data_IF_283749855573
#
_entry.id   IF_283749855573
#
_cell.length_a   1.000
_cell.length_b   1.000
_cell.length_c   1.000
_cell.angle_alpha   90.00
_cell.angle_beta   90.00
_cell.angle_gamma   90.00
#
_symmetry.space_group_name_H-M   'P 1'
#
loop_
_entity.id
_entity.type
_entity.pdbx_description
1 polymer ?
#
# COMPACT_ATOMS: atom_id res chain seq x y z
N UNK A 1 -20.86 71.86 27.04
CA UNK A 1 -20.85 70.87 27.57
C UNK A 1 -20.56 69.51 26.52
N UNK A 2 -19.18 69.23 26.38
CA UNK A 2 -19.54 68.18 24.83
C UNK A 2 -19.15 66.83 25.89
N UNK A 3 -19.86 65.57 25.15
CA UNK A 3 -19.67 64.59 25.79
C UNK A 3 -18.72 63.78 25.07
N UNK A 4 -17.84 63.52 25.02
CA UNK A 4 -16.99 62.79 24.60
C UNK A 4 -17.06 61.32 24.69
N UNK A 5 -18.59 60.74 23.54
CA UNK A 5 -18.30 59.34 23.73
C UNK A 5 -17.33 58.59 23.13
N UNK A 6 -16.73 57.36 23.87
CA UNK A 6 -15.50 56.61 23.88
C UNK A 6 -16.36 55.79 23.43
N UNK A 7 -15.74 54.91 22.07
CA UNK A 7 -16.71 53.82 21.52
C UNK A 7 -15.25 52.75 22.24
N UNK A 8 -15.55 51.54 23.43
CA UNK A 8 -14.81 50.83 23.41
C UNK A 8 -14.78 49.86 22.41
N UNK A 9 -13.86 49.40 21.81
CA UNK A 9 -13.78 48.21 20.60
C UNK A 9 -12.81 47.21 21.38
N UNK A 10 -13.50 46.38 21.21
CA UNK A 10 -13.38 45.05 21.90
C UNK A 10 -13.12 44.26 20.91
N UNK A 11 -11.98 44.17 20.61
CA UNK A 11 -11.31 43.59 19.39
C UNK A 11 -11.25 42.12 20.23
N UNK A 12 -11.95 41.17 19.90
CA UNK A 12 -12.01 39.76 20.33
C UNK A 12 -11.61 39.10 19.36
N UNK A 13 -9.89 38.67 19.79
CA UNK A 13 -9.13 37.76 19.24
C UNK A 13 -9.64 36.92 19.52
N UNK A 14 -10.10 36.03 18.44
CA UNK A 14 -10.60 34.91 17.72
C UNK A 14 -9.27 34.38 17.85
N UNK A 15 -8.89 33.71 19.09
CA UNK A 15 -7.66 32.38 19.15
C UNK A 15 -8.36 31.20 18.32
N UNK A 16 -8.42 30.79 17.02
CA UNK A 16 -8.06 29.74 16.65
C UNK A 16 -7.29 28.93 17.02
N UNK A 17 -8.21 28.05 18.07
CA UNK A 17 -7.87 27.12 18.46
C UNK A 17 -7.81 26.08 17.49
N UNK A 18 -6.19 25.67 16.45
CA UNK A 18 -6.30 25.13 16.06
C UNK A 18 -7.01 23.31 16.55
N UNK A 19 -7.60 23.01 15.52
CA UNK A 19 -8.02 22.03 15.46
C UNK A 19 -6.92 20.76 15.88
N UNK A 20 -7.61 20.00 17.10
CA UNK A 20 -6.43 18.67 17.20
C UNK A 20 -6.04 18.22 15.58
N UNK A 21 -4.73 18.64 15.41
CA UNK A 21 -4.14 17.86 14.13
C UNK A 21 -4.71 16.09 14.13
N UNK A 22 -5.69 15.91 13.55
CA UNK A 22 -6.05 14.12 13.21
C UNK A 22 -5.14 13.37 12.74
N UNK A 23 -5.19 12.24 13.25
CA UNK A 23 -3.74 11.11 12.63
C UNK A 23 -4.35 11.27 11.76
N UNK A 24 -3.29 10.82 10.98
CA UNK A 24 -3.43 9.90 9.34
C UNK A 24 -4.20 8.33 9.70
N UNK A 25 -4.80 8.20 8.81
CA UNK A 25 -5.01 6.37 8.53
C UNK A 25 -4.22 6.24 7.53
N UNK A 26 -3.28 5.29 7.70
CA UNK A 26 -2.62 4.25 6.41
C UNK A 26 -2.74 3.09 6.24
N UNK A 27 -2.85 2.47 5.15
CA UNK A 27 -3.11 1.25 5.03
C UNK A 27 -1.96 0.78 3.70
N UNK A 28 -1.69 -0.89 4.03
CA UNK A 28 -0.76 -1.72 2.59
C UNK A 28 -2.17 -2.27 2.36
N UNK A 29 -2.31 -2.75 1.10
CA UNK A 29 -3.08 -3.86 0.78
C UNK A 29 -2.60 -4.67 -0.52
N UNK A 30 -2.12 -6.14 -0.61
CA UNK A 30 -1.87 -6.38 -1.74
C UNK A 30 -3.16 -7.30 -2.40
N UNK A 31 -3.38 -6.61 -3.48
CA UNK A 31 -5.18 -6.73 -4.28
C UNK A 31 -4.50 -8.15 -5.28
N UNK A 32 -3.84 -8.88 -4.87
CA UNK A 32 -3.21 -10.27 -5.31
C UNK A 32 -4.23 -10.64 -6.43
N UNK A 33 -4.26 -10.48 -7.94
CA UNK A 33 -4.39 -11.53 -9.16
C UNK A 33 -4.75 -13.06 -8.47
N UNK A 34 -3.52 -13.05 -7.51
CA UNK A 34 -3.38 -14.76 -7.77
C UNK A 34 -4.83 -14.98 -6.84
N UNK A 35 -5.50 -14.71 -6.52
CA UNK A 35 -6.85 -15.07 -5.90
C UNK A 35 -7.72 -15.54 -7.52
N UNK A 36 -7.53 -15.14 -8.48
CA UNK A 36 -7.59 -15.47 -9.69
C UNK A 36 -7.07 -17.46 -10.36
N UNK A 37 -5.79 -17.33 -9.65
CA UNK A 37 -5.21 -18.63 -9.87
C UNK A 37 -5.83 -19.66 -9.30
N UNK A 38 -5.96 -19.50 -7.81
CA UNK A 38 -6.40 -20.53 -7.22
C UNK A 38 -7.90 -21.23 -7.66
N UNK A 39 -8.91 -20.31 -7.62
CA UNK A 39 -9.93 -20.35 -7.79
C UNK A 39 -10.12 -21.21 -9.09
N UNK A 40 -9.02 -20.94 -10.08
CA UNK A 40 -9.09 -21.35 -11.15
C UNK A 40 -8.71 -23.26 -11.41
N UNK A 41 -7.88 -23.58 -10.61
CA UNK A 41 -7.45 -24.62 -10.30
C UNK A 41 -8.10 -25.43 -9.14
N UNK A 42 -9.23 -24.78 -8.69
CA UNK A 42 -9.92 -25.55 -7.57
C UNK A 42 -11.69 -26.02 -8.89
N UNK A 43 -11.50 -24.82 -9.56
CA UNK A 43 -13.17 -25.17 -10.67
C UNK A 43 -13.30 -25.22 -11.94
N UNK A 44 -11.95 -25.38 -12.73
CA UNK A 44 -11.67 -25.41 -13.70
C UNK A 44 -12.50 -24.49 -14.97
N UNK A 45 -13.28 -23.90 -14.13
CA UNK A 45 -14.62 -22.71 -15.27
C UNK A 45 -14.61 -21.51 -15.58
N UNK A 46 -13.65 -20.67 -15.06
CA UNK A 46 -14.00 -18.97 -14.95
C UNK A 46 -12.60 -18.69 -15.64
N UNK A 47 -12.98 -17.58 -16.55
CA UNK A 47 -11.75 -17.15 -16.67
C UNK A 47 -10.64 -15.83 -15.83
N UNK A 48 -10.19 -15.69 -16.02
CA UNK A 48 -9.10 -14.72 -14.89
C UNK A 48 -9.92 -13.28 -15.00
N UNK A 49 -10.45 -12.68 -16.44
CA UNK A 49 -11.31 -11.46 -16.31
C UNK A 49 -12.76 -11.47 -15.38
N UNK A 50 -13.08 -12.78 -15.67
CA UNK A 50 -14.46 -13.01 -14.84
C UNK A 50 -14.22 -13.07 -13.32
N UNK A 51 -13.10 -13.21 -12.69
CA UNK A 51 -12.56 -13.59 -11.50
C UNK A 51 -12.38 -12.11 -10.82
N UNK A 52 -11.49 -11.15 -11.40
CA UNK A 52 -11.50 -9.72 -11.54
C UNK A 52 -12.70 -9.00 -11.35
N UNK A 53 -13.58 -9.30 -12.13
CA UNK A 53 -15.06 -8.51 -11.98
C UNK A 53 -15.68 -9.45 -11.32
N UNK A 54 -15.78 -10.32 -10.76
CA UNK A 54 -16.61 -10.70 -9.46
C UNK A 54 -15.66 -9.98 -8.44
N UNK A 55 -14.59 -9.79 -8.60
CA UNK A 55 -13.94 -9.97 -7.07
C UNK A 55 -13.57 -7.94 -6.75
N UNK A 56 -13.69 -7.27 -7.72
CA UNK A 56 -13.11 -5.46 -8.24
C UNK A 56 -14.33 -5.12 -7.08
N UNK A 57 -15.47 -5.40 -6.78
CA UNK A 57 -16.28 -4.67 -5.89
C UNK A 57 -16.23 -4.93 -4.82
N UNK A 58 -15.48 -5.84 -4.25
CA UNK A 58 -15.07 -6.77 -3.09
C UNK A 58 -13.84 -6.01 -2.40
N UNK A 59 -12.74 -5.77 -3.28
CA UNK A 59 -11.76 -5.12 -2.74
C UNK A 59 -12.16 -4.19 -2.82
N UNK A 60 -12.73 -2.93 -3.85
CA UNK A 60 -13.18 -1.38 -3.41
C UNK A 60 -14.06 -1.29 -1.99
N UNK A 61 -14.81 -2.19 -1.75
CA UNK A 61 -15.90 -2.29 -0.19
C UNK A 61 -14.51 -2.64 0.48
N UNK A 62 -13.50 -3.50 0.39
CA UNK A 62 -12.37 -3.66 1.49
C UNK A 62 -11.51 -2.70 1.57
N UNK A 63 -11.71 -1.72 0.62
CA UNK A 63 -10.64 -0.01 0.26
C UNK A 63 -11.85 0.84 1.06
N UNK A 64 -13.12 1.20 1.24
CA UNK A 64 -13.85 1.98 1.71
C UNK A 64 -13.78 1.53 3.04
N UNK A 65 -14.40 0.12 3.41
CA UNK A 65 -14.33 -0.07 4.96
C UNK A 65 -12.90 0.38 5.76
N UNK A 66 -12.07 -0.06 4.60
CA UNK A 66 -10.50 0.22 5.63
C UNK A 66 -10.45 1.97 6.28
N UNK A 67 -11.03 3.00 5.36
CA UNK A 67 -11.45 4.15 5.95
C UNK A 67 -10.29 4.87 6.15
N UNK A 68 -9.14 4.38 5.03
CA UNK A 68 -7.76 4.85 4.92
C UNK A 68 -7.47 6.42 4.37
N UNK A 69 -7.18 7.13 5.08
CA UNK A 69 -6.85 8.12 4.69
C UNK A 69 -5.80 8.38 2.94
N UNK A 70 -4.33 7.38 3.24
CA UNK A 70 -4.01 7.00 2.45
C UNK A 70 -3.58 5.46 2.50
N UNK A 71 -3.43 4.49 0.98
CA UNK A 71 -3.23 3.45 1.11
C UNK A 71 -2.23 3.16 0.18
N UNK A 72 -1.40 2.27 0.34
CA UNK A 72 -0.21 1.45 -0.66
C UNK A 72 -1.21 0.13 -1.17
N UNK A 73 -1.38 0.28 -2.91
CA UNK A 73 -2.09 -0.76 -3.01
C UNK A 73 -0.62 -1.68 -4.18
N UNK A 74 -0.39 -3.02 -4.22
CA UNK A 74 0.14 -3.76 -4.95
C UNK A 74 -0.55 -4.93 -5.72
N UNK A 75 0.14 -5.15 -6.84
CA UNK A 75 -0.52 -6.37 -7.61
C UNK A 75 -1.70 -5.84 -8.26
N UNK A 76 -1.54 -4.37 -8.61
CA UNK A 76 -3.06 -3.77 -9.21
C UNK A 76 -2.85 -4.15 -10.75
N UNK A 77 -3.48 -4.91 -11.53
CA UNK A 77 -3.60 -5.15 -12.81
C UNK A 77 -5.21 -4.66 -13.28
N UNK A 78 -5.02 -4.02 -14.47
CA UNK A 78 -5.78 -3.30 -15.21
C UNK A 78 -6.49 -3.83 -16.50
N UNK A 79 -5.22 -4.62 -16.53
CA UNK A 79 -6.37 -5.48 -17.90
C UNK A 79 -5.48 -7.41 -17.70
N UNK A 80 -6.29 -8.59 -17.92
CA UNK A 80 -5.77 -9.80 -18.03
C UNK A 80 -5.44 -10.36 -19.23
N UNK A 81 -4.55 -10.95 -18.61
CA UNK A 81 -3.52 -11.90 -19.70
C UNK A 81 -3.94 -12.44 -21.09
N UNK A 82 -3.43 -12.05 -21.65
CA UNK A 82 -4.13 -12.74 -23.23
C UNK A 82 -5.09 -11.61 -23.82
N UNK A 83 -5.93 -10.87 -23.12
CA UNK A 83 -6.88 -10.50 -23.84
C UNK A 83 -7.21 -8.53 -23.80
N UNK A 84 -7.53 -7.79 -24.44
CA UNK A 84 -7.50 -6.75 -24.80
C UNK A 84 -8.81 -5.67 -24.38
N UNK A 85 -9.63 -6.58 -23.32
CA UNK A 85 -10.95 -6.34 -23.24
C UNK A 85 -10.48 -5.37 -21.58
N UNK A 86 -11.08 -4.32 -22.19
CA UNK A 86 -11.14 -3.01 -20.75
C UNK A 86 -11.66 -3.90 -19.85
N UNK A 87 -10.89 -3.72 -18.49
CA UNK A 87 -11.47 -4.32 -17.00
C UNK A 87 -11.64 -2.27 -16.38
N UNK A 88 -12.80 -2.87 -15.46
CA UNK A 88 -13.18 -0.69 -14.97
C UNK A 88 -12.29 -1.22 -14.01
N UNK A 89 -11.74 0.14 -14.30
CA UNK A 89 -10.46 0.51 -13.26
C UNK A 89 -11.23 0.64 -11.89
N UNK A 90 -10.36 0.10 -11.20
CA UNK A 90 -10.74 -0.25 -9.34
C UNK A 90 -10.79 1.04 -9.05
N UNK A 91 -10.48 2.28 -9.17
CA UNK A 91 -11.38 3.48 -8.86
C UNK A 91 -12.35 4.25 -9.36
N UNK A 92 -12.93 3.41 -10.16
CA UNK A 92 -14.09 3.80 -10.87
C UNK A 92 -15.45 2.75 -9.89
N UNK A 93 -14.74 1.87 -9.98
CA UNK A 93 -15.80 0.84 -8.43
C UNK A 93 -16.03 1.68 -7.75
N UNK A 94 -14.74 2.17 -6.88
CA UNK A 94 -14.38 2.66 -5.78
C UNK A 94 -15.35 4.27 -5.36
N UNK A 95 -15.37 4.58 -6.72
CA UNK A 95 -16.19 6.18 -7.14
C UNK A 95 -17.46 5.88 -7.28
N UNK A 96 -17.85 4.91 -7.62
CA UNK A 96 -19.58 4.54 -8.12
C UNK A 96 -20.02 4.29 -6.59
N UNK A 97 -19.48 3.52 -5.77
CA UNK A 97 -19.71 3.10 -4.41
C UNK A 97 -19.41 4.72 -3.56
N UNK A 98 -19.47 5.35 -3.94
CA UNK A 98 -19.22 6.97 -2.98
C UNK A 98 -17.79 7.32 -2.07
N UNK A 99 -16.65 6.48 -2.79
CA UNK A 99 -15.40 6.71 -2.29
C UNK A 99 -14.86 7.95 -2.82
N UNK A 100 -14.42 8.59 -1.54
CA UNK A 100 -13.72 9.93 -1.85
C UNK A 100 -12.45 10.04 -2.25
N UNK A 101 -11.80 9.07 -3.45
CA UNK A 101 -10.59 8.52 -3.38
C UNK A 101 -9.76 8.84 -4.86
N UNK A 102 -9.04 9.31 -4.80
CA UNK A 102 -8.37 9.52 -5.95
C UNK A 102 -7.06 8.52 -6.04
N UNK A 103 -6.19 8.53 -7.30
CA UNK A 103 -5.25 7.06 -7.16
C UNK A 103 -3.97 7.57 -7.93
N UNK A 104 -3.06 7.16 -8.03
CA UNK A 104 -2.03 6.98 -9.04
C UNK A 104 -1.32 5.79 -9.32
N UNK A 105 -1.75 4.56 -10.24
CA UNK A 105 -0.89 3.61 -10.37
C UNK A 105 -0.26 3.58 -11.89
N UNK A 106 1.33 3.10 -11.49
CA UNK A 106 2.09 3.33 -12.49
C UNK A 106 2.51 1.49 -12.91
N UNK A 107 2.65 1.13 -13.51
CA UNK A 107 2.94 -0.08 -14.58
C UNK A 107 4.65 -0.72 -13.65
N UNK A 108 4.92 -1.70 -13.62
CA UNK A 108 5.92 -1.96 -12.98
C UNK A 108 7.08 -2.03 -14.40
N UNK A 109 6.59 -1.85 -15.77
CA UNK A 109 7.13 -2.45 -17.02
C UNK A 109 7.54 -0.93 -17.84
N UNK A 110 7.05 -0.01 -17.13
CA UNK A 110 6.74 0.96 -18.47
C UNK A 110 6.55 2.46 -17.04
N UNK A 111 7.67 3.47 -17.13
CA UNK A 111 6.76 4.56 -16.09
C UNK A 111 6.52 5.83 -16.97
N UNK A 112 5.98 5.50 -18.27
CA UNK A 112 5.43 6.37 -19.27
C UNK A 112 3.99 5.68 -19.48
N UNK A 113 3.70 4.88 -19.23
CA UNK A 113 2.03 4.54 -19.39
C UNK A 113 1.53 4.06 -18.19
N UNK A 114 0.72 4.82 -17.49
CA UNK A 114 -0.21 4.44 -16.66
C UNK A 114 -0.86 2.87 -17.05
N UNK A 115 -1.19 2.23 -15.86
CA UNK A 115 -1.47 0.99 -16.31
C UNK A 115 -3.04 0.42 -17.51
N UNK A 116 -3.03 1.74 -17.96
CA UNK A 116 -4.55 1.55 -19.03
C UNK A 116 -3.67 0.75 -20.22
N UNK A 117 -4.42 -0.60 -20.06
CA UNK A 117 -4.38 -1.90 -21.17
C UNK A 117 -3.09 -2.75 -21.40
N UNK A 118 -2.11 -2.42 -20.36
CA UNK A 118 -1.06 -3.62 -19.70
C UNK A 118 -0.78 -4.64 -19.45
N UNK A 119 -0.54 -6.16 -19.44
CA UNK A 119 -0.82 -6.79 -18.56
C UNK A 119 0.21 -7.02 -17.26
N UNK A 120 0.37 -5.85 -16.88
CA UNK A 120 1.53 -6.13 -16.27
C UNK A 120 1.63 -5.35 -14.77
N UNK A 121 1.25 -6.25 -13.65
CA UNK A 121 1.21 -6.06 -12.25
C UNK A 121 2.30 -4.32 -11.96
N UNK A 122 0.95 -3.27 -11.64
CA UNK A 122 1.64 -2.21 -10.79
C UNK A 122 1.54 -1.84 -9.27
N UNK A 123 2.21 -1.40 -9.02
CA UNK A 123 2.15 -0.24 -7.43
C UNK A 123 1.46 1.12 -7.79
N UNK A 124 0.62 1.34 -6.35
CA UNK A 124 0.07 2.56 -6.47
C UNK A 124 -0.22 2.97 -5.17
N UNK A 125 -0.70 3.67 -5.21
CA UNK A 125 -1.11 4.93 -4.05
C UNK A 125 -2.44 5.87 -3.92
N UNK A 126 -3.63 5.42 -3.55
CA UNK A 126 -4.85 5.78 -3.72
C UNK A 126 -4.84 6.77 -1.84
N UNK A 127 -5.66 7.80 -1.62
CA UNK A 127 -5.47 8.91 -1.21
C UNK A 127 -6.92 9.32 -1.11
N UNK A 128 -7.62 9.74 0.00
CA UNK A 128 -9.02 10.70 0.50
C UNK A 128 -8.77 12.29 -0.01
N UNK A 129 -9.17 12.19 -1.36
CA UNK A 129 -9.30 13.78 -2.75
C UNK A 129 -9.24 15.12 -1.51
N UNK A 130 -10.35 14.74 -0.74
CA UNK A 130 -10.65 15.96 0.62
C UNK A 130 -9.91 16.23 1.31
N UNK A 131 -8.89 15.02 1.21
CA UNK A 131 -7.80 15.29 2.51
C UNK A 131 -6.72 16.12 2.00
N UNK A 132 -6.15 15.30 0.83
CA UNK A 132 -4.95 15.26 0.24
C UNK A 132 -4.88 16.04 -1.27
N UNK A 133 -3.98 16.83 -1.13
CA UNK A 133 -3.28 17.48 -3.03
C UNK A 133 -2.21 16.75 -3.40
N UNK A 134 -1.93 15.75 -4.18
CA UNK A 134 -1.19 15.83 -4.97
C UNK A 134 0.31 16.88 -5.36
N UNK A 135 1.58 16.67 -5.10
CA UNK A 135 2.13 17.79 -4.94
C UNK A 135 3.48 17.43 -5.85
N UNK A 136 3.45 15.78 -5.67
CA UNK A 136 5.09 15.05 -7.01
C UNK A 136 4.17 13.97 -6.81
N UNK A 137 5.57 13.27 -8.04
CA UNK A 137 5.28 11.81 -8.16
C UNK A 137 6.42 10.74 -8.56
N UNK A 138 6.23 9.49 -8.28
CA UNK A 138 7.64 9.15 -9.62
C UNK A 138 7.32 7.70 -9.11
N UNK A 139 8.35 6.76 -9.98
CA UNK A 139 8.51 5.61 -9.85
C UNK A 139 9.87 5.19 -10.05
N UNK A 140 10.59 4.43 -9.28
CA UNK A 140 12.43 3.96 -9.16
C UNK A 140 12.09 2.19 -9.21
N UNK A 141 13.31 1.68 -9.76
CA UNK A 141 13.44 0.55 -9.87
C UNK A 141 14.02 -0.59 -8.80
N UNK A 142 13.82 -0.71 -8.17
CA UNK A 142 14.35 -2.14 -7.20
C UNK A 142 15.60 -2.96 -7.78
N UNK A 143 16.01 -2.89 -8.96
CA UNK A 143 16.92 -3.63 -9.48
C UNK A 143 17.85 -3.02 -10.06
N UNK A 144 19.20 -2.91 -9.89
CA UNK A 144 20.09 -2.16 -10.22
C UNK A 144 20.25 -1.25 -11.29
N UNK A 145 19.54 -0.90 -11.52
CA UNK A 145 19.63 0.41 -13.10
C UNK A 145 18.00 0.93 -12.33
N UNK A 146 17.97 2.37 -11.53
CA UNK A 146 16.87 2.58 -10.61
C UNK A 146 16.31 3.23 -11.65
N UNK A 147 16.13 3.74 -12.88
CA UNK A 147 15.46 4.25 -14.11
C UNK A 147 15.04 3.97 -15.43
N UNK A 148 15.67 2.39 -14.91
CA UNK A 148 14.99 1.74 -16.33
C UNK A 148 14.39 0.37 -15.54
N UNK A 149 13.21 -0.06 -16.26
CA UNK A 149 12.48 -1.40 -16.16
C UNK A 149 13.52 -2.81 -16.38
N UNK A 150 13.76 -3.19 -15.55
CA UNK A 150 15.04 -4.69 -15.88
C UNK A 150 14.83 -5.41 -14.84
N UNK A 151 15.42 -6.45 -15.98
CA UNK A 151 16.06 -7.81 -15.00
C UNK A 151 17.41 -7.73 -14.37
N UNK A 152 17.61 -7.93 -13.21
CA UNK A 152 19.02 -7.51 -12.58
C UNK A 152 19.66 -9.26 -13.66
N UNK A 153 20.72 -9.19 -14.55
CA UNK A 153 20.92 -9.38 -15.01
C UNK A 153 22.36 -10.68 -14.73
N UNK A 154 22.30 -10.82 -12.93
CA UNK A 154 23.39 -11.45 -13.04
C UNK A 154 22.28 -12.59 -12.50
N UNK A 155 21.13 -13.05 -12.61
CA UNK A 155 19.49 -13.51 -12.11
C UNK A 155 19.54 -14.01 -13.26
N UNK A 156 19.22 -15.39 -14.04
CA UNK A 156 18.97 -15.87 -15.17
C UNK A 156 17.64 -15.87 -15.19
N UNK A 157 16.74 -16.09 -13.99
CA UNK A 157 15.71 -16.24 -14.41
C UNK A 157 14.83 -15.14 -13.44
N UNK A 158 14.68 -14.17 -14.48
CA UNK A 158 13.95 -12.99 -13.70
C UNK A 158 12.52 -13.67 -13.34
N UNK A 159 12.55 -12.82 -12.04
CA UNK A 159 11.45 -11.94 -11.42
C UNK A 159 11.39 -10.91 -12.56
N UNK A 160 9.53 -10.43 -12.81
CA UNK A 160 9.44 -9.21 -13.16
C UNK A 160 10.20 -8.02 -12.85
N UNK A 161 9.96 -7.36 -13.11
CA UNK A 161 10.83 -5.61 -12.96
C UNK A 161 9.83 -5.81 -11.66
N UNK A 162 10.60 -5.37 -10.45
CA UNK A 162 10.18 -4.54 -9.40
C UNK A 162 10.71 -3.06 -8.84
N UNK A 163 9.35 -2.99 -8.49
CA UNK A 163 9.42 -1.12 -8.54
C UNK A 163 8.80 -0.12 -7.22
N UNK A 164 9.54 0.88 -6.59
CA UNK A 164 8.80 1.43 -5.93
C UNK A 164 8.00 2.79 -6.70
N UNK A 165 6.81 3.27 -6.44
CA UNK A 165 6.40 4.01 -6.61
C UNK A 165 5.60 5.13 -5.17
N UNK A 166 6.36 6.36 -5.57
CA UNK A 166 5.84 7.21 -4.51
C UNK A 166 4.83 8.40 -5.02
N UNK A 167 4.22 8.95 -3.57
CA UNK A 167 3.77 10.18 -3.74
C UNK A 167 4.41 11.22 -2.95
N UNK A 168 4.47 12.65 -3.21
CA UNK A 168 4.26 13.70 -2.79
C UNK A 168 3.00 14.20 -2.17
N UNK A 169 2.60 14.46 -0.86
CA UNK A 169 1.04 14.83 -0.92
C UNK A 169 1.47 16.06 0.60
N UNK A 170 0.62 16.84 -0.26
CA UNK A 170 0.22 18.15 1.09
C UNK A 170 -1.45 17.45 1.71
N UNK A 171 -1.50 17.83 2.99
CA UNK A 171 -2.06 17.40 3.95
C UNK A 171 -2.98 18.50 4.34
N UNK A 172 -3.67 19.10 3.64
CA UNK A 172 -5.11 19.51 4.08
C UNK A 172 -5.14 19.83 5.27
N UNK A 173 -5.30 19.07 5.76
CA UNK A 173 -5.61 18.91 7.52
C UNK A 173 -4.62 19.27 8.62
N UNK A 174 -3.19 19.13 8.29
CA UNK A 174 -1.88 19.27 8.87
C UNK A 174 -1.98 20.66 8.83
N UNK A 175 -1.60 21.05 7.29
CA UNK A 175 -0.70 21.73 6.75
C UNK A 175 0.79 21.66 6.30
N UNK A 176 0.82 20.08 6.16
CA UNK A 176 2.01 19.67 5.62
C UNK A 176 2.21 18.68 4.98
N UNK A 177 3.66 18.88 3.79
CA UNK A 177 3.86 17.64 3.69
C UNK A 177 4.28 16.53 3.93
N UNK A 178 4.07 14.95 3.05
CA UNK A 178 4.70 13.93 3.63
C UNK A 178 4.81 13.38 2.04
N UNK A 179 6.20 12.51 2.28
CA UNK A 179 6.08 10.99 1.18
C UNK A 179 5.11 10.29 1.38
N UNK A 180 4.70 9.63 0.42
CA UNK A 180 4.02 8.24 0.39
C UNK A 180 4.55 7.38 -0.47
N UNK A 181 5.16 6.35 0.11
CA UNK A 181 5.80 5.19 -1.13
C UNK A 181 4.73 3.36 -0.79
N UNK A 182 4.65 3.30 -2.12
CA UNK A 182 4.02 1.59 -2.30
C UNK A 182 5.03 1.04 -2.89
N UNK A 183 5.42 -0.36 -2.74
CA UNK A 183 6.44 -0.93 -3.16
C UNK A 183 5.94 -2.53 -2.84
N UNK A 184 6.34 -3.50 -4.11
CA UNK A 184 5.97 -5.03 -4.38
C UNK A 184 7.25 -5.78 -4.53
N UNK A 185 8.20 -6.02 -3.44
CA UNK A 185 9.71 -6.29 -3.71
C UNK A 185 9.18 -7.97 -4.19
N UNK A 186 11.01 -8.53 -5.00
CA UNK A 186 10.87 -9.99 -5.17
C UNK A 186 10.50 -10.72 -4.15
N UNK A 187 10.01 -12.30 -3.45
CA UNK A 187 9.47 -12.98 -2.87
C UNK A 187 10.96 -13.54 -3.09
N UNK A 188 11.79 -14.16 -1.44
CA UNK A 188 12.72 -14.94 -1.60
C UNK A 188 12.58 -16.42 -2.08
N UNK A 189 11.66 -16.98 -2.93
CA UNK A 189 11.45 -18.37 -3.23
C UNK A 189 10.30 -17.93 -4.00
N UNK A 190 10.50 -18.21 -5.39
CA UNK A 190 9.96 -18.49 -6.59
C UNK A 190 9.63 -20.12 -6.73
N UNK A 191 8.93 -20.04 -7.84
CA UNK A 191 8.57 -21.41 -8.68
C UNK A 191 8.54 -21.49 -10.17
N UNK A 192 9.92 -21.92 -10.66
CA UNK A 192 9.59 -21.80 -11.93
C UNK A 192 10.17 -23.61 -12.48
N UNK A 193 9.00 -23.41 -14.02
CA UNK A 193 8.68 -25.20 -14.04
C UNK A 193 8.31 -25.60 -12.98
N UNK A 194 8.04 -25.64 -11.93
CA UNK A 194 7.78 -27.05 -10.95
C UNK A 194 8.98 -26.94 -9.96
N UNK A 195 10.05 -26.06 -10.51
CA UNK A 195 11.19 -26.23 -9.25
C UNK A 195 11.41 -24.87 -8.51
N UNK A 196 11.52 -25.07 -7.61
CA UNK A 196 11.48 -23.94 -5.98
C UNK A 196 13.05 -23.33 -6.35
N UNK A 197 13.42 -22.22 -6.98
CA UNK A 197 14.30 -21.34 -6.89
C UNK A 197 14.02 -19.98 -5.52
N UNK A 198 15.37 -20.41 -5.28
CA UNK A 198 15.50 -19.69 -3.92
C UNK A 198 16.62 -18.13 -4.25
N UNK A 199 16.10 -16.83 -3.95
CA UNK A 199 16.81 -15.76 -4.32
C UNK A 199 16.92 -15.04 -3.43
N UNK A 200 16.97 -15.10 -2.21
CA UNK A 200 17.39 -14.26 -0.80
C UNK A 200 17.99 -13.30 -1.26
N UNK A 201 19.36 -13.57 -2.13
CA UNK A 201 19.86 -12.09 -2.65
C UNK A 201 19.69 -11.18 -3.39
N UNK A 202 18.69 -11.51 -3.75
CA UNK A 202 17.76 -10.72 -4.84
C UNK A 202 16.70 -9.84 -4.15
N UNK A 203 15.74 -10.48 -3.10
CA UNK A 203 14.89 -9.76 -2.46
C UNK A 203 15.42 -8.80 -1.35
N UNK A 204 17.14 -9.25 -0.44
CA UNK A 204 18.06 -8.68 0.12
C UNK A 204 18.26 -7.33 -0.55
N UNK A 205 18.82 -7.55 -1.72
CA UNK A 205 19.43 -6.51 -2.69
C UNK A 205 17.86 -5.33 -2.99
N UNK A 206 17.05 -6.15 -3.34
CA UNK A 206 15.81 -5.01 -3.75
C UNK A 206 15.00 -4.16 -2.17
N UNK A 207 15.11 -5.11 -1.32
CA UNK A 207 14.68 -4.36 0.26
C UNK A 207 15.89 -3.16 0.74
N UNK A 208 17.28 -3.37 0.15
CA UNK A 208 18.01 -2.40 0.66
C UNK A 208 18.29 -1.04 -0.36
N UNK A 209 17.98 -0.98 -1.65
CA UNK A 209 17.93 -0.35 -2.99
C UNK A 209 16.73 0.84 -2.57
N UNK A 210 15.65 -0.05 -2.05
CA UNK A 210 14.11 0.53 -1.69
C UNK A 210 14.52 1.78 -0.63
N UNK A 211 15.22 1.43 -0.03
CA UNK A 211 15.34 2.20 1.44
C UNK A 211 16.59 3.69 1.25
N UNK A 212 17.77 3.02 0.32
CA UNK A 212 18.49 3.79 -0.43
C UNK A 212 18.05 4.68 -1.18
N UNK A 213 16.92 4.35 -2.35
CA UNK A 213 16.38 5.28 -3.41
C UNK A 213 15.55 6.45 -3.05
N UNK A 214 14.81 5.82 -1.85
CA UNK A 214 13.77 6.58 -1.26
C UNK A 214 14.79 7.53 -0.22
N UNK A 215 15.88 7.23 0.22
CA UNK A 215 16.53 8.29 1.31
C UNK A 215 17.41 9.63 0.41
N UNK A 216 18.08 8.61 -1.02
CA UNK A 216 18.79 9.41 -1.46
C UNK A 216 18.39 10.47 -2.88
N UNK A 217 17.07 9.38 -3.11
CA UNK A 217 16.45 10.69 -4.77
C UNK A 217 15.55 10.79 -4.09
N UNK A 218 14.52 10.62 -3.44
CA UNK A 218 12.97 10.65 -2.86
C UNK A 218 12.80 11.68 -1.81
N UNK A 219 13.01 11.11 -0.48
CA UNK A 219 12.29 12.08 0.71
C UNK A 219 13.39 13.03 1.06
N UNK A 220 12.76 14.21 0.77
CA UNK A 220 14.05 15.18 1.44
C UNK A 220 14.28 15.09 3.13
N UNK A 221 15.14 15.71 3.06
CA UNK A 221 15.78 15.40 5.23
C UNK A 221 14.80 16.20 5.53
N UNK A 222 14.42 15.46 6.87
CA UNK A 222 13.10 15.81 7.79
C UNK A 222 11.92 15.63 7.47
N UNK A 223 11.36 15.39 6.06
CA UNK A 223 10.06 15.46 5.53
C UNK A 223 9.72 14.17 6.01
N UNK A 224 8.61 13.82 6.96
CA UNK A 224 7.54 13.12 7.03
C UNK A 224 7.41 11.81 6.32
N UNK A 225 7.74 10.73 6.65
CA UNK A 225 8.06 9.54 5.05
C UNK A 225 6.99 8.37 5.41
N UNK A 226 6.28 7.71 4.63
CA UNK A 226 5.83 6.18 5.21
C UNK A 226 6.08 5.25 3.51
N UNK A 227 6.21 4.30 3.86
CA UNK A 227 6.73 3.31 3.11
C UNK A 227 5.66 2.06 3.40
N UNK A 228 4.95 1.56 2.52
CA UNK A 228 4.34 0.29 2.48
C UNK A 228 4.63 -0.27 1.50
N UNK A 229 4.49 -2.06 1.95
CA UNK A 229 4.96 -3.11 0.91
C UNK A 229 4.47 -4.02 0.95
N UNK A 230 4.53 -5.39 0.32
CA UNK A 230 4.40 -6.52 0.68
C UNK A 230 5.93 -6.98 0.20
N UNK A 231 6.45 -7.21 1.29
CA UNK A 231 8.17 -7.52 1.22
C UNK A 231 8.25 -9.13 0.76
N UNK A 232 6.86 -10.18 0.48
CA UNK A 232 7.09 -11.52 1.19
C UNK A 232 8.10 -12.28 1.67
N UNK A 233 8.49 -11.03 3.37
CA UNK A 233 9.42 -11.53 4.16
C UNK A 233 8.50 -12.24 5.29
N UNK A 234 9.03 -13.00 5.40
CA UNK A 234 8.88 -12.98 7.14
C UNK A 234 9.74 -11.62 8.03
N UNK A 235 9.25 -11.14 9.18
CA UNK A 235 10.59 -10.59 10.45
C UNK A 235 11.73 -11.03 10.94
N UNK A 236 11.49 -12.54 10.21
CA UNK A 236 13.35 -12.91 10.54
C UNK A 236 14.16 -13.22 9.67
N UNK A 237 14.04 -12.46 8.13
CA UNK A 237 14.40 -12.58 7.36
C UNK A 237 15.67 -11.19 7.16
N UNK A 238 16.53 -11.89 6.08
CA UNK A 238 17.30 -10.66 5.87
C UNK A 238 17.32 -9.13 5.32
N UNK A 239 15.94 -9.94 4.23
CA UNK A 239 15.72 -8.49 3.64
C UNK A 239 14.79 -7.80 4.39
N UNK A 240 13.85 -8.48 5.26
CA UNK A 240 12.95 -7.43 6.37
C UNK A 240 13.84 -6.35 6.92
N UNK A 241 15.01 -7.44 7.61
CA UNK A 241 16.21 -6.91 8.14
C UNK A 241 16.70 -5.67 8.10
N UNK A 242 16.92 -5.52 6.46
CA UNK A 242 17.30 -4.57 5.91
C UNK A 242 16.28 -3.17 5.40
N UNK A 243 14.90 -3.31 5.41
CA UNK A 243 14.55 -2.79 5.74
C UNK A 243 13.90 -1.98 6.38
N UNK A 244 14.06 -1.91 7.81
CA UNK A 244 13.74 -1.49 9.36
C UNK A 244 15.53 -0.79 9.90
N UNK A 245 16.53 -1.65 9.32
CA UNK A 245 17.98 -1.29 9.75
C UNK A 245 18.25 0.40 9.33
N UNK A 246 17.70 1.33 8.79
CA UNK A 246 17.72 3.09 8.67
C UNK A 246 16.84 3.46 9.66
N UNK A 247 15.88 4.79 9.35
CA UNK A 247 15.49 5.77 9.48
C UNK A 247 13.78 5.50 9.76
N UNK A 248 13.34 4.63 9.40
CA UNK A 248 12.43 3.98 9.07
C UNK A 248 11.78 2.88 10.18
N UNK A 249 10.75 3.06 10.86
CA UNK A 249 10.57 2.20 11.47
C UNK A 249 9.24 1.23 11.22
N UNK A 250 9.36 -0.09 11.84
CA UNK A 250 7.90 -0.80 11.57
C UNK A 250 6.93 -0.45 12.19
N UNK A 251 5.89 -0.10 12.65
CA UNK A 251 4.53 0.98 13.03
C UNK A 251 4.49 -0.61 13.95
N UNK A 252 4.34 -2.33 13.38
CA UNK A 252 3.96 -3.04 14.27
C UNK A 252 4.98 -3.23 15.54
N UNK A 253 6.31 -3.12 14.90
CA UNK A 253 7.43 -3.48 16.27
C UNK A 253 7.15 -2.02 16.92
N UNK A 254 7.15 -0.68 16.92
CA UNK A 254 7.01 0.16 17.67
C UNK A 254 5.95 -0.18 18.65
N UNK A 255 4.80 -0.28 18.30
CA UNK A 255 3.56 -0.51 18.88
C UNK A 255 3.91 -1.72 19.83
N UNK A 256 4.42 -2.98 19.54
CA UNK A 256 4.74 -4.63 20.44
C UNK A 256 5.31 -3.95 21.08
N UNK A 257 6.59 -3.20 20.89
CA UNK A 257 7.50 -2.99 21.96
C UNK A 257 6.92 -2.06 23.04
N UNK A 258 6.10 -1.17 22.96
CA UNK A 258 6.17 -0.55 23.62
C UNK A 258 4.41 -1.05 24.55
N UNK A 259 4.06 -2.37 24.26
CA UNK A 259 2.83 -2.92 24.88
C UNK A 259 1.62 -2.42 24.23
N UNK A 260 1.62 -1.63 23.11
CA UNK A 260 0.43 -0.97 22.79
C UNK A 260 -0.34 -1.56 22.01
N UNK A 261 -0.07 -2.35 21.48
CA UNK A 261 -0.99 -3.34 20.44
C UNK A 261 -1.62 -3.76 21.17
N UNK A 262 -3.31 -3.87 20.65
CA UNK A 262 -4.42 -4.62 21.35
C UNK A 262 -4.42 -5.85 21.00
N UNK A 263 -4.90 -6.67 21.99
CA UNK A 263 -5.06 -8.38 21.56
C UNK A 263 -5.48 -9.26 20.65
N UNK A 264 -5.72 -8.56 19.82
CA UNK A 264 -6.19 -8.88 18.73
C UNK A 264 -5.83 -8.91 17.38
N UNK A 265 -4.47 -7.56 17.64
CA UNK A 265 -3.27 -7.15 16.25
C UNK A 265 -2.17 -8.34 16.84
N UNK A 266 -2.25 -8.83 18.17
CA UNK A 266 -1.37 -9.63 18.78
C UNK A 266 -1.51 -11.09 18.50
N UNK A 267 -2.84 -11.42 18.40
CA UNK A 267 -3.35 -12.49 17.82
C UNK A 267 -3.20 -12.38 16.22
N UNK A 268 -3.18 -11.62 15.58
CA UNK A 268 -3.39 -11.62 13.89
C UNK A 268 -2.21 -11.61 13.71
N UNK A 269 -0.90 -12.33 13.60
CA UNK A 269 0.17 -12.15 13.08
C UNK A 269 0.04 -11.78 11.49
N UNK A 270 -0.54 -12.67 11.15
CA UNK A 270 -0.81 -13.28 9.71
C UNK A 270 -1.28 -12.31 8.85
N UNK A 271 -0.68 -11.54 7.87
CA UNK A 271 -1.19 -10.79 6.77
C UNK A 271 -1.60 -11.69 5.50
N UNK A 272 -1.76 -12.28 5.27
CA UNK A 272 -1.99 -13.41 4.18
C UNK A 272 -2.88 -14.24 5.06
N UNK A 273 -3.87 -14.42 4.06
CA UNK A 273 -4.62 -15.38 3.81
C UNK A 273 -4.36 -16.33 2.84
N UNK A 274 -4.72 -18.21 2.87
CA UNK A 274 -4.76 -18.98 1.65
C UNK A 274 -6.09 -19.02 1.16
N UNK A 275 -7.24 -18.09 1.58
CA UNK A 275 -8.69 -18.39 0.96
C UNK A 275 -9.60 -18.90 1.86
N UNK A 276 -8.33 -19.55 2.90
CA UNK A 276 -9.28 -20.50 3.96
C UNK A 276 -8.74 -20.18 5.26
N UNK A 277 -9.85 -19.69 6.46
CA UNK A 277 -9.75 -19.27 7.77
C UNK A 277 -8.65 -20.56 8.92
N UNK A 278 -8.60 -21.83 8.17
CA UNK A 278 -7.89 -22.73 8.79
C UNK A 278 -6.54 -22.97 8.44
N UNK A 279 -5.96 -22.34 7.38
CA UNK A 279 -4.60 -22.17 6.58
C UNK A 279 -4.18 -21.22 7.09
N UNK A 280 -4.61 -20.30 7.69
CA UNK A 280 -3.39 -18.69 7.97
C UNK A 280 -1.90 -19.36 7.90
N UNK A 281 -1.43 -19.16 7.00
CA UNK A 281 0.35 -19.17 6.82
C UNK A 281 1.22 -18.68 7.89
N UNK A 282 0.53 -18.46 8.47
CA UNK A 282 1.73 -17.99 9.60
C UNK A 282 2.81 -16.61 9.57
N UNK A 283 2.26 -15.78 8.35
CA UNK A 283 3.96 -14.46 7.84
C UNK A 283 2.92 -13.35 8.08
N UNK A 284 4.00 -12.35 8.42
CA UNK A 284 3.58 -10.74 7.98
C UNK A 284 4.51 -10.41 6.97
N UNK A 285 4.34 -10.51 5.69
CA UNK A 285 4.74 -10.26 4.24
C UNK A 285 4.81 -8.48 4.81
N UNK A 286 3.94 -7.66 4.63
CA UNK A 286 3.04 -6.56 4.78
C UNK A 286 3.20 -6.16 5.24
N UNK A 287 4.11 -4.80 5.42
CA UNK A 287 4.71 -3.56 6.37
C UNK A 287 4.00 -1.95 6.12
N UNK A 288 4.03 -1.50 6.84
CA UNK A 288 4.07 -0.05 7.42
C UNK A 288 5.06 0.80 7.80
N UNK A 289 5.74 0.82 7.21
CA UNK A 289 7.29 1.91 7.94
C UNK A 289 7.01 3.22 7.95
N UNK A 290 7.41 3.60 9.12
CA UNK A 290 7.32 5.38 9.18
C UNK A 290 8.41 5.97 9.51
N UNK A 291 8.89 7.66 9.02
CA UNK A 291 9.67 8.38 9.99
C UNK A 291 9.23 9.49 9.71
N UNK A 292 9.28 10.03 11.14
CA UNK A 292 8.64 11.70 11.69
C UNK A 292 6.86 11.52 11.83
N UNK A 293 6.82 10.06 12.32
CA UNK A 293 5.73 10.18 13.05
C UNK A 293 5.49 9.34 14.22
N UNK A 294 4.21 9.12 15.15
CA UNK A 294 4.06 8.23 16.26
C UNK A 294 3.01 7.67 15.60
N UNK A 295 3.52 6.47 15.63
CA UNK A 295 2.24 5.03 15.79
C UNK A 295 1.15 5.17 17.08
N UNK A 296 -0.50 4.94 16.18
CA UNK A 296 -1.02 5.09 17.52
C UNK A 296 -1.61 4.05 17.56
N UNK A 297 -1.72 3.56 16.30
CA UNK A 297 -2.87 1.73 16.27
C UNK A 297 -2.27 0.99 15.08
N UNK A 298 -2.28 -0.42 15.21
CA UNK A 298 -2.20 -1.05 14.13
C UNK A 298 -3.14 -2.25 14.14
N UNK A 299 -4.14 -2.46 12.67
CA UNK A 299 -4.62 -3.99 12.87
C UNK A 299 -4.77 -4.25 11.46
N UNK A 300 -5.03 -5.42 11.27
CA UNK A 300 -5.34 -6.45 10.52
C UNK A 300 -6.78 -6.35 10.10
N UNK A 301 -7.63 -6.35 8.93
CA UNK A 301 -8.79 -6.21 8.17
C UNK A 301 -9.12 -7.51 7.83
N UNK A 302 -9.24 -8.45 8.75
CA UNK A 302 -10.10 -9.70 8.56
C UNK A 302 -11.45 -10.03 8.01
N UNK A 303 -11.79 -9.20 7.03
CA UNK A 303 -13.12 -9.36 6.80
C UNK A 303 -13.32 -9.34 5.92
N UNK A 304 -14.43 -10.59 5.20
CA UNK A 304 -15.24 -11.00 3.67
C UNK A 304 -16.01 -10.06 3.56
N UNK A 305 -16.09 -9.81 2.31
CA UNK A 305 -16.89 -8.65 1.40
C UNK A 305 -18.04 -9.57 0.28
N UNK A 306 -19.27 -9.19 -0.42
CA UNK A 306 -19.37 -10.13 -1.37
C UNK A 306 -18.57 -9.82 -2.47
N UNK A 307 -19.11 -10.49 -3.62
CA UNK A 307 -18.42 -10.55 -4.46
C UNK A 307 -19.51 -10.57 -5.54
N UNK A 308 -19.39 -10.18 -7.16
CA UNK A 308 -20.56 -9.97 -7.66
C UNK A 308 -21.97 -11.25 -7.64
N UNK A 309 -21.24 -12.46 -7.64
CA UNK A 309 -22.24 -13.60 -7.45
C UNK A 309 -22.85 -13.66 -5.95
N UNK A 310 -22.76 -12.62 -4.79
CA UNK A 310 -23.11 -12.46 -4.14
C UNK A 310 -22.83 -13.35 -2.57
N UNK A 311 -21.75 -14.44 -3.31
CA UNK A 311 -20.80 -15.11 -1.92
C UNK A 311 -19.63 -13.79 -1.43
N UNK A 312 -19.70 -14.52 -0.08
CA UNK A 312 -18.72 -13.43 0.88
C UNK A 312 -17.06 -14.30 1.00
N UNK A 313 -16.40 -13.35 0.49
CA UNK A 313 -14.72 -14.07 0.44
C UNK A 313 -13.84 -13.01 0.91
N UNK A 314 -12.99 -13.08 1.20
CA UNK A 314 -11.97 -12.39 1.47
C UNK A 314 -11.20 -11.81 -0.18
N UNK A 315 -10.90 -10.85 -0.36
CA UNK A 315 -11.15 -9.94 -2.17
C UNK A 315 -9.41 -10.31 -2.40
N UNK A 316 -8.67 -10.79 -1.40
CA UNK A 316 -7.33 -10.63 -2.05
C UNK A 316 -6.85 -12.14 -0.95
N UNK A 317 -5.46 -12.90 -1.41
CA UNK A 317 -4.60 -13.32 -0.57
C UNK A 317 -4.20 -13.21 0.22
N UNK A 318 -4.37 -11.40 0.43
CA UNK A 318 -3.56 -10.69 1.59
C UNK A 318 -4.66 -9.73 2.12
N UNK A 319 -4.59 -9.51 3.79
CA UNK A 319 -5.19 -8.71 4.11
C UNK A 319 -5.02 -7.22 4.43
N UNK A 320 -5.66 -6.17 4.17
CA UNK A 320 -5.63 -4.96 4.17
C UNK A 320 -4.80 -4.70 5.74
N UNK A 321 -4.10 -4.35 5.99
CA UNK A 321 -2.98 -3.83 7.26
C UNK A 321 -3.27 -2.00 6.81
N UNK A 322 -3.76 -1.49 8.40
CA UNK A 322 -4.17 -0.35 8.34
C UNK A 322 -3.22 0.29 9.92
N UNK A 323 -2.90 1.75 9.82
CA UNK A 323 -2.47 1.91 11.06
C UNK A 323 -2.90 3.73 11.44
N UNK A 324 -3.17 4.07 12.57
CA UNK A 324 -3.21 5.43 12.43
C UNK A 324 -1.95 5.84 12.94
N UNK A 325 -1.42 7.52 12.37
CA UNK A 325 -0.21 7.88 12.66
C UNK A 325 -0.27 9.38 12.84
N UNK A 326 0.49 9.68 13.85
CA UNK A 326 0.07 11.45 14.15
C UNK A 326 1.60 11.48 13.57
N UNK A 327 1.93 12.73 13.32
CA UNK A 327 2.70 13.69 13.26
C UNK A 327 3.49 14.38 14.28
#
# INVERSE_FOLDING_TARGET
MKKILTLLSMLSALTLLAAPKQPIRVGTYEITNSFNRRVQAEKGTMSPQRMWCNSAEAVAEAIIDSDCDIMGIQDVCDSIAGRREAVVPLIDVIKSKGGDYEWLVLSNSNPNFPLEGTMQNGTGVIWKASRFDLRDYGIHWLSGIYDKPGRDKDYQYGSGAVSVMWVKLYDKSSGKELVFASANVNGPTQYDKGQKIVYHEINIANCKNLIQILKSEVVPKGMPSIITLNSHNAPSHDGYKALISDVWQDVHNVLNDEGSLDETAIKVKDTMNSNDESKLQGGRPDHILADGFTPLTYAVLRKKFPTADGTLHYPSLHFPVIADLKY
#
